data_IF_120430872808
#
_entry.id   IF_120430872808
#
_cell.length_a   1.000
_cell.length_b   1.000
_cell.length_c   1.000
_cell.angle_alpha   90.00
_cell.angle_beta   90.00
_cell.angle_gamma   90.00
#
_symmetry.space_group_name_H-M   'P 1'
#
loop_
_entity.id
_entity.type
_entity.pdbx_description
1 polymer ?
#
# COMPACT_ATOMS: atom_id res chain seq x y z
N UNK A 1 32.38 -32.05 -11.14
CA UNK A 1 31.80 -31.06 -9.88
C UNK A 1 31.20 -30.03 -10.52
N UNK A 2 29.86 -30.34 -9.95
CA UNK A 2 28.61 -29.30 -10.57
C UNK A 2 28.39 -27.78 -10.29
N UNK A 3 28.37 -27.00 -10.90
CA UNK A 3 28.29 -25.69 -11.12
C UNK A 3 27.60 -25.05 -9.62
N UNK A 4 28.64 -24.83 -8.31
CA UNK A 4 28.08 -24.60 -7.07
C UNK A 4 27.39 -23.33 -6.97
N UNK A 5 27.42 -22.47 -7.99
CA UNK A 5 26.53 -21.32 -8.11
C UNK A 5 25.70 -21.08 -9.59
N UNK A 6 25.43 -22.00 -9.78
CA UNK A 6 24.58 -21.89 -11.35
C UNK A 6 25.23 -20.64 -12.34
N UNK A 7 26.55 -20.53 -12.04
CA UNK A 7 26.79 -19.15 -12.71
C UNK A 7 26.90 -19.45 -14.49
N UNK A 8 26.59 -20.95 -15.12
CA UNK A 8 26.89 -21.35 -16.50
C UNK A 8 24.82 -21.12 -16.95
N UNK A 9 23.90 -21.05 -15.93
CA UNK A 9 22.21 -21.61 -16.29
C UNK A 9 22.04 -20.17 -17.05
N UNK A 10 21.56 -19.83 -18.04
CA UNK A 10 20.63 -18.75 -18.13
C UNK A 10 19.19 -18.96 -17.80
N UNK A 11 18.50 -17.88 -17.00
CA UNK A 11 17.32 -18.11 -16.46
C UNK A 11 16.58 -18.31 -17.74
N UNK A 12 15.26 -19.27 -17.88
CA UNK A 12 14.19 -19.04 -18.53
C UNK A 12 13.02 -17.80 -18.46
N UNK A 13 12.46 -17.32 -19.80
CA UNK A 13 11.24 -16.12 -19.74
C UNK A 13 10.85 -16.51 -18.19
N UNK A 14 9.85 -17.92 -18.03
CA UNK A 14 9.59 -17.93 -16.71
C UNK A 14 9.91 -17.58 -15.20
N UNK A 15 11.24 -18.29 -14.56
CA UNK A 15 12.17 -17.85 -13.62
C UNK A 15 12.24 -16.10 -14.02
N UNK A 16 12.59 -15.46 -15.15
CA UNK A 16 12.80 -14.21 -14.92
C UNK A 16 11.42 -13.53 -14.70
N UNK A 17 9.66 -14.36 -15.56
CA UNK A 17 8.91 -13.07 -14.44
C UNK A 17 8.46 -13.61 -13.23
N UNK A 18 8.76 -14.64 -12.34
CA UNK A 18 8.51 -14.65 -11.06
C UNK A 18 9.88 -13.64 -10.11
N UNK A 19 10.95 -13.18 -10.78
CA UNK A 19 11.97 -12.30 -9.98
C UNK A 19 11.11 -10.88 -10.71
N UNK A 20 10.93 -10.98 -11.29
CA UNK A 20 9.98 -9.57 -11.60
C UNK A 20 8.83 -8.98 -10.48
N UNK A 21 8.57 -10.03 -9.77
CA UNK A 21 7.29 -9.71 -8.67
C UNK A 21 7.73 -8.84 -8.29
N UNK A 22 7.42 -7.26 -8.16
CA UNK A 22 7.12 -6.04 -7.40
C UNK A 22 6.50 -6.01 -6.04
N UNK A 23 7.52 -5.30 -5.15
CA UNK A 23 6.67 -4.84 -3.97
C UNK A 23 5.16 -5.08 -4.07
N UNK A 24 4.50 -5.59 -2.68
CA UNK A 24 2.90 -5.68 -2.43
C UNK A 24 2.76 -4.28 -1.90
N UNK A 25 1.72 -3.35 -1.88
CA UNK A 25 0.81 -2.21 -1.21
C UNK A 25 0.97 -3.09 0.47
N UNK A 26 1.09 -3.09 1.11
CA UNK A 26 1.18 -2.98 2.83
C UNK A 26 0.86 -2.01 3.59
N UNK A 27 0.91 -0.59 2.98
CA UNK A 27 0.92 0.43 3.83
C UNK A 27 -0.37 0.84 4.32
N UNK A 28 -1.00 -0.29 5.28
CA UNK A 28 -1.92 0.50 6.25
C UNK A 28 -1.71 0.07 7.69
N UNK A 29 -2.31 1.52 8.05
CA UNK A 29 -2.37 1.64 9.78
C UNK A 29 -2.45 0.37 10.76
N UNK A 30 -3.64 -0.40 10.23
CA UNK A 30 -4.42 -1.41 10.80
C UNK A 30 -4.10 -2.41 9.66
N UNK A 31 -4.83 -3.97 9.80
CA UNK A 31 -4.74 -5.23 9.34
C UNK A 31 -6.51 -4.70 8.89
N UNK A 32 -6.47 -4.84 7.04
CA UNK A 32 -7.63 -4.62 6.23
C UNK A 32 -8.39 -5.60 6.67
N UNK A 33 -9.86 -5.15 6.48
CA UNK A 33 -10.88 -6.38 7.22
C UNK A 33 -11.34 -6.16 8.86
N UNK A 34 -10.89 -5.41 9.70
CA UNK A 34 -10.97 -5.13 10.41
C UNK A 34 -12.07 -3.97 11.02
N UNK A 35 -12.07 -2.97 10.00
CA UNK A 35 -13.16 -2.18 10.03
C UNK A 35 -14.76 -2.50 9.97
N UNK A 36 -15.33 -1.11 9.37
CA UNK A 36 -17.05 -1.56 9.36
C UNK A 36 -16.86 -2.50 8.01
N UNK A 37 -17.70 -3.46 8.05
CA UNK A 37 -19.21 -4.07 7.37
C UNK A 37 -18.92 -2.86 5.68
N UNK A 38 -18.33 -3.65 4.87
CA UNK A 38 -18.76 -2.85 3.53
C UNK A 38 -18.09 -1.51 2.85
N UNK A 39 -17.18 -1.18 4.11
CA UNK A 39 -16.20 -0.02 4.16
C UNK A 39 -15.07 -0.02 3.06
N UNK A 40 -13.99 0.58 2.48
CA UNK A 40 -12.90 0.78 1.94
C UNK A 40 -12.04 1.47 2.35
N UNK A 41 -10.49 1.25 2.34
CA UNK A 41 -9.54 2.43 2.54
C UNK A 41 -9.75 3.59 1.61
N UNK A 42 -10.16 3.50 0.56
CA UNK A 42 -11.08 4.36 -0.67
C UNK A 42 -12.10 5.24 -0.19
N UNK A 43 -12.70 5.01 0.92
CA UNK A 43 -13.49 5.54 1.62
C UNK A 43 -13.43 6.38 2.57
N UNK A 44 -11.96 5.94 3.77
CA UNK A 44 -11.57 6.42 4.41
C UNK A 44 -11.26 8.39 4.66
N UNK A 45 -11.46 9.20 5.54
CA UNK A 45 -11.12 10.31 5.87
C UNK A 45 -9.15 10.55 5.85
N UNK A 46 -9.07 9.24 6.29
CA UNK A 46 -7.05 9.42 6.10
C UNK A 46 -6.34 8.68 4.91
N UNK A 47 -7.10 8.62 4.13
CA UNK A 47 -6.83 8.42 2.85
C UNK A 47 -6.15 9.84 2.06
N UNK A 48 -4.51 9.54 2.11
CA UNK A 48 -4.11 10.64 1.56
C UNK A 48 -3.49 10.27 0.25
N UNK A 49 -3.90 11.36 -1.01
CA UNK A 49 -3.52 10.87 -2.60
C UNK A 49 -2.39 11.73 -2.76
N UNK A 50 -0.77 11.15 -2.85
CA UNK A 50 0.12 12.43 -2.73
C UNK A 50 0.38 11.72 -4.70
N UNK A 51 0.44 13.55 -4.75
CA UNK A 51 0.41 13.87 -6.37
C UNK A 51 2.24 13.92 -6.77
N UNK A 52 3.05 12.97 -7.60
CA UNK A 52 4.72 13.39 -8.03
C UNK A 52 4.46 12.93 -9.33
N UNK A 53 5.37 11.67 -9.54
CA UNK A 53 5.41 11.16 -11.21
C UNK A 53 4.34 10.61 -11.16
N UNK A 54 3.30 10.33 -10.19
CA UNK A 54 1.70 9.24 -10.31
C UNK A 54 1.49 9.65 -9.34
N UNK A 55 -0.12 9.24 -8.78
CA UNK A 55 -0.71 8.81 -7.93
C UNK A 55 -0.60 8.35 -7.31
N UNK A 56 0.19 8.63 -5.70
CA UNK A 56 0.22 7.61 -4.53
C UNK A 56 -0.76 7.67 -3.31
N UNK A 57 -1.48 6.62 -3.26
CA UNK A 57 -2.08 6.23 -2.28
C UNK A 57 -1.88 5.56 -1.02
N UNK A 58 -1.42 6.27 0.13
CA UNK A 58 -1.13 6.52 0.98
C UNK A 58 -1.75 6.47 2.34
N UNK A 59 -1.84 5.80 3.41
CA UNK A 59 -2.48 6.36 4.72
C UNK A 59 -1.91 7.02 5.46
N UNK A 60 -2.24 8.16 5.64
CA UNK A 60 -2.16 9.38 6.78
C UNK A 60 -1.95 9.10 7.97
N UNK A 61 -2.29 8.32 8.74
CA UNK A 61 -1.50 7.37 9.70
C UNK A 61 -0.34 6.85 10.12
N UNK A 62 0.16 6.44 8.68
CA UNK A 62 1.75 5.83 8.59
C UNK A 62 2.37 6.87 7.75
N UNK A 63 2.01 7.94 7.82
CA UNK A 63 3.32 9.14 7.50
C UNK A 63 4.67 9.08 7.69
N UNK A 64 4.54 8.80 8.80
CA UNK A 64 6.19 8.59 9.55
C UNK A 64 7.33 7.76 9.16
N UNK A 65 6.44 6.58 8.26
CA UNK A 65 7.15 5.54 8.10
C UNK A 65 6.73 5.17 6.15
N UNK A 66 7.17 6.09 5.47
CA UNK A 66 6.59 6.25 3.90
C UNK A 66 7.77 6.29 3.66
N UNK A 67 8.20 5.43 2.38
CA UNK A 67 9.97 5.46 1.82
C UNK A 67 9.67 5.59 1.09
N UNK A 68 8.52 6.15 0.24
CA UNK A 68 8.60 6.43 -1.20
C UNK A 68 8.16 5.44 -2.23
N UNK A 69 8.65 4.26 -1.86
CA UNK A 69 8.07 2.95 -2.53
C UNK A 69 6.48 2.25 -2.60
N UNK A 70 6.31 1.41 -2.79
CA UNK A 70 4.85 0.96 -3.13
C UNK A 70 4.89 -0.17 -1.99
N UNK A 71 5.29 -0.27 -1.17
CA UNK A 71 5.89 -1.24 -0.11
C UNK A 71 4.85 0.08 1.00
N UNK A 72 4.51 0.85 0.85
CA UNK A 72 4.41 2.01 1.84
C UNK A 72 2.34 2.33 1.30
N UNK A 73 2.50 2.11 -0.10
CA UNK A 73 0.93 2.16 -0.48
C UNK A 73 -0.16 1.74 0.31
N UNK A 74 -1.12 2.08 -0.08
CA UNK A 74 -2.47 1.15 0.05
C UNK A 74 -3.69 0.98 -0.78
N UNK A 75 -4.40 -0.18 -1.11
CA UNK A 75 -5.26 -0.64 -1.94
C UNK A 75 -6.16 0.51 -1.87
N UNK A 76 -7.20 0.82 -2.47
CA UNK A 76 -8.17 1.81 -2.12
C UNK A 76 -9.66 1.03 -2.17
N UNK A 77 -9.24 -0.70 -2.98
CA UNK A 77 -9.94 -1.48 -3.22
C UNK A 77 -9.98 -2.36 -1.61
N UNK A 78 -8.75 -1.83 -1.04
CA UNK A 78 -9.24 -3.00 0.21
C UNK A 78 -10.11 -2.44 1.51
N UNK A 79 -10.43 -3.74 2.38
CA UNK A 79 -11.37 -3.68 3.51
C UNK A 79 -10.84 -2.20 3.96
N UNK A 80 -11.45 -1.99 5.02
CA UNK A 80 -11.65 -0.52 6.09
C UNK A 80 -10.73 -1.63 7.11
N UNK A 81 -9.93 -0.74 7.36
CA UNK A 81 -9.07 -1.19 8.79
C UNK A 81 -9.95 -0.60 10.12
N UNK A 82 -9.30 -1.24 11.02
CA UNK A 82 -10.29 -0.60 12.85
C UNK A 82 -9.98 0.46 13.27
N UNK A 83 -9.15 1.75 12.21
CA UNK A 83 -8.53 2.94 12.39
C UNK A 83 -9.68 4.06 11.34
N UNK A 84 -10.62 3.41 10.64
CA UNK A 84 -11.36 3.91 9.62
C UNK A 84 -12.20 5.00 10.09
N UNK A 85 -12.43 5.70 9.35
CA UNK A 85 -13.46 7.24 9.86
C UNK A 85 -13.44 7.60 8.74
N UNK A 86 -15.10 8.08 8.60
CA UNK A 86 -16.03 8.37 8.03
C UNK A 86 -15.51 10.08 7.73
N UNK A 87 -15.40 10.36 6.42
CA UNK A 87 -15.27 11.49 5.92
C UNK A 87 -16.42 12.68 6.20
N UNK A 88 -17.53 12.15 6.48
CA UNK A 88 -18.96 12.87 6.82
C UNK A 88 -18.61 13.14 8.30
N UNK A 89 -18.06 12.77 9.44
CA UNK A 89 -17.43 12.78 11.03
C UNK A 89 -17.00 14.24 11.28
N UNK A 90 -17.93 15.28 11.36
CA UNK A 90 -17.31 16.63 11.71
C UNK A 90 -15.95 16.80 12.32
N UNK A 91 -15.78 16.07 12.99
CA UNK A 91 -14.71 16.16 14.44
C UNK A 91 -13.27 16.63 13.69
N UNK A 92 -13.05 15.97 12.29
CA UNK A 92 -11.80 16.67 11.70
C UNK A 92 -12.18 18.07 11.01
N UNK A 93 -12.80 18.61 11.22
CA UNK A 93 -13.01 19.86 10.56
C UNK A 93 -11.73 20.65 11.05
N UNK A 94 -10.57 20.66 10.79
CA UNK A 94 -9.28 21.57 11.62
C UNK A 94 -8.23 21.75 10.91
N UNK A 95 -7.87 21.44 9.99
CA UNK A 95 -6.50 21.88 9.25
C UNK A 95 -6.84 22.59 7.98
N UNK A 96 -6.62 23.46 8.26
CA UNK A 96 -6.42 24.94 7.02
C UNK A 96 -5.06 24.75 7.08
N UNK A 97 -4.34 25.44 5.21
CA UNK A 97 -3.24 25.84 5.20
C UNK A 97 -2.11 24.99 5.06
#
# INVERSE_FOLDING_TARGET
MGDLFNLERALTPSERRQLRGGTQAKGYAAMPGTGPKGETCGSCDHLVRKQLAKTYRKCGLMRPFWTGGKGTDVLASAPSCRNWKSPSDPTTTGRAK
#
